data_IF_549289768744
#
_entry.id   IF_549289768744
#
_cell.length_a   1.000
_cell.length_b   1.000
_cell.length_c   1.000
_cell.angle_alpha   90.00
_cell.angle_beta   90.00
_cell.angle_gamma   90.00
#
_symmetry.space_group_name_H-M   'P 1'
#
loop_
_entity.id
_entity.type
_entity.pdbx_description
1 polymer ?
#
# COMPACT_ATOMS: atom_id res chain seq x y z
N UNK A 1 30.00 13.31 -5.68
CA UNK A 1 28.89 12.58 -5.52
C UNK A 1 28.05 12.59 -6.99
N UNK A 2 27.72 11.58 -7.57
CA UNK A 2 27.36 11.20 -8.76
C UNK A 2 25.51 11.35 -8.75
N UNK A 3 25.31 12.00 -9.81
CA UNK A 3 23.61 12.05 -9.83
C UNK A 3 22.88 10.65 -9.47
N UNK A 4 23.66 9.20 -10.06
CA UNK A 4 23.08 7.97 -9.32
C UNK A 4 23.45 7.81 -8.31
N UNK A 5 24.90 8.22 -7.60
CA UNK A 5 24.79 8.00 -5.96
C UNK A 5 23.85 9.09 -5.38
N UNK A 6 23.28 9.98 -5.67
CA UNK A 6 22.29 10.74 -5.22
C UNK A 6 21.02 10.48 -5.11
N UNK A 7 20.52 9.47 -6.37
CA UNK A 7 18.94 8.67 -6.24
C UNK A 7 19.21 7.58 -5.88
N UNK A 8 20.51 6.52 -5.35
CA UNK A 8 20.49 5.91 -4.49
C UNK A 8 20.41 6.05 -3.10
N UNK A 9 20.62 6.93 -2.54
CA UNK A 9 20.14 7.63 -1.06
C UNK A 9 18.93 8.00 -1.18
N UNK A 10 18.03 7.94 -2.00
CA UNK A 10 16.06 8.26 -1.84
C UNK A 10 15.59 6.90 -1.01
N UNK A 11 14.93 7.23 0.15
CA UNK A 11 14.32 6.20 0.46
C UNK A 11 12.97 5.62 -0.28
N UNK A 12 12.18 4.41 -0.48
CA UNK A 12 11.00 4.18 -1.17
C UNK A 12 9.96 5.10 -0.53
N UNK A 13 8.71 5.03 -1.48
CA UNK A 13 7.61 5.44 -1.13
C UNK A 13 6.71 4.59 -0.32
N UNK A 14 7.05 3.29 0.03
CA UNK A 14 6.79 2.68 1.43
C UNK A 14 7.33 3.30 2.31
N UNK A 15 8.57 4.25 2.49
CA UNK A 15 8.69 4.27 3.48
C UNK A 15 7.75 5.75 3.92
N UNK A 16 7.14 6.32 3.38
CA UNK A 16 6.19 7.22 3.43
C UNK A 16 4.89 6.79 4.00
N UNK A 17 4.48 5.36 3.82
CA UNK A 17 3.79 4.57 4.19
C UNK A 17 3.43 3.73 5.74
N UNK A 18 4.91 3.98 6.56
CA UNK A 18 4.68 3.08 7.27
C UNK A 18 3.66 3.16 8.59
N UNK A 19 2.77 4.50 8.74
CA UNK A 19 2.36 3.91 9.27
C UNK A 19 0.78 3.88 8.85
N UNK A 20 0.49 2.93 8.17
CA UNK A 20 -1.10 2.68 6.91
C UNK A 20 -1.02 1.30 7.03
N UNK A 21 -1.83 0.59 7.22
CA UNK A 21 -2.12 -0.68 7.11
C UNK A 21 -2.29 -1.40 5.67
N UNK A 22 -0.95 -2.23 5.62
CA UNK A 22 -0.35 -2.80 4.45
C UNK A 22 -2.10 -3.95 4.39
N UNK A 23 -2.99 -3.76 3.41
CA UNK A 23 -3.94 -4.67 2.56
C UNK A 23 -3.23 -5.44 1.50
N UNK A 24 -3.07 -6.31 0.82
CA UNK A 24 -2.84 -7.16 -0.11
C UNK A 24 -4.01 -7.68 -0.90
N UNK A 25 -4.33 -7.32 -1.90
CA UNK A 25 -5.30 -7.37 -2.89
C UNK A 25 -4.64 -9.13 -3.66
N UNK A 26 -5.79 -9.88 -4.38
CA UNK A 26 -5.72 -10.48 -5.26
C UNK A 26 -5.71 -9.83 -7.14
N UNK A 27 -5.15 -10.73 -7.56
CA UNK A 27 -5.16 -10.07 -9.67
C UNK A 27 -6.67 -9.19 -9.56
N UNK A 28 -8.01 -10.17 -9.22
CA UNK A 28 -8.96 -9.57 -10.11
C UNK A 28 -9.47 -8.71 -8.83
N UNK A 29 -9.14 -8.58 -7.56
CA UNK A 29 -9.40 -7.04 -6.54
C UNK A 29 -8.59 -6.30 -6.94
N UNK A 30 -7.03 -6.39 -7.55
CA UNK A 30 -6.09 -4.98 -7.76
C UNK A 30 -7.09 -4.40 -8.94
N UNK A 31 -7.26 -5.39 -9.94
CA UNK A 31 -8.14 -4.67 -10.78
C UNK A 31 -8.84 -3.53 -10.92
N UNK A 32 -10.11 -4.44 -10.04
CA UNK A 32 -11.27 -3.44 -9.56
C UNK A 32 -10.86 -2.36 -9.03
N UNK A 33 -9.91 -2.93 -8.28
CA UNK A 33 -9.52 -0.72 -7.13
C UNK A 33 -8.53 -0.34 -7.70
N UNK A 34 -8.02 -0.79 -9.16
CA UNK A 34 -7.22 0.42 -10.12
C UNK A 34 -8.02 1.20 -11.04
N UNK A 35 -9.84 0.96 -11.27
CA UNK A 35 -10.92 1.20 -11.89
C UNK A 35 -11.66 1.67 -10.92
N UNK A 36 -10.89 2.16 -9.38
CA UNK A 36 -11.73 3.25 -8.69
C UNK A 36 -13.23 2.22 -8.18
N UNK A 37 -13.18 1.31 -8.48
CA UNK A 37 -14.45 -0.02 -8.21
C UNK A 37 -14.30 0.01 -6.54
N UNK A 38 -15.37 0.29 -5.67
CA UNK A 38 -15.74 0.32 -4.52
C UNK A 38 -16.20 -1.15 -4.04
N UNK A 39 -15.61 -2.51 -3.21
CA UNK A 39 -16.04 -3.38 -2.51
C UNK A 39 -16.24 -3.80 -1.56
N UNK A 40 -17.09 -4.79 -0.49
CA UNK A 40 -17.49 -5.02 0.57
C UNK A 40 -16.02 -5.84 0.88
N UNK A 41 -15.05 -5.83 1.62
CA UNK A 41 -13.80 -6.87 2.39
C UNK A 41 -14.45 -6.91 3.85
N UNK A 42 -13.99 -8.08 4.31
CA UNK A 42 -14.04 -8.69 5.91
C UNK A 42 -12.72 -7.59 6.58
N UNK A 43 -12.34 -6.51 6.36
CA UNK A 43 -11.17 -5.86 7.31
C UNK A 43 -11.80 -5.02 7.94
N UNK A 44 -11.55 -4.63 9.13
CA UNK A 44 -11.98 -3.96 9.97
C UNK A 44 -11.74 -2.05 9.26
N UNK A 45 -12.75 -1.06 10.43
CA UNK A 45 -12.29 0.05 9.63
C UNK A 45 -11.19 0.98 9.88
N UNK A 46 -10.50 1.00 9.01
CA UNK A 46 -9.13 1.95 9.22
C UNK A 46 -8.80 3.04 7.86
N UNK A 47 -8.64 4.40 8.45
CA UNK A 47 -8.60 5.51 7.51
C UNK A 47 -6.77 5.41 7.07
N UNK A 48 -6.29 4.61 6.85
CA UNK A 48 -4.96 4.75 6.40
C UNK A 48 -5.07 3.39 5.84
N UNK A 49 -4.83 3.17 4.68
CA UNK A 49 -4.74 1.67 4.57
C UNK A 49 -3.89 1.98 3.15
N UNK A 50 -2.65 1.29 3.35
CA UNK A 50 -1.67 1.17 1.73
C UNK A 50 -2.45 -0.37 0.89
N UNK A 51 -2.38 -0.11 -0.20
CA UNK A 51 -3.15 -1.30 -1.20
C UNK A 51 -1.64 -1.89 -1.96
N UNK A 52 -1.83 -3.20 -1.86
CA UNK A 52 -0.64 -4.03 -2.71
C UNK A 52 -1.20 -5.06 -3.53
N UNK A 53 -0.81 -5.43 -4.57
CA UNK A 53 -0.76 -6.51 -5.02
C UNK A 53 0.56 -7.46 -5.28
N UNK A 54 -0.13 -8.55 -5.73
CA UNK A 54 1.57 -9.94 -6.07
C UNK A 54 2.23 -10.12 -4.61
N UNK A 55 1.28 -10.26 -3.79
CA UNK A 55 1.34 -10.75 -2.13
C UNK A 55 2.67 -9.58 -1.64
N UNK A 56 1.71 -8.42 -1.97
CA UNK A 56 2.59 -7.18 -0.89
C UNK A 56 3.99 -6.44 -2.08
N UNK A 57 4.37 -6.99 -3.19
CA UNK A 57 5.44 -6.89 -3.95
C UNK A 57 5.37 -5.36 -4.90
N UNK A 58 4.16 -4.92 -4.76
CA UNK A 58 3.18 -4.23 -6.20
C UNK A 58 2.72 -3.06 -5.06
N UNK A 59 2.77 -1.83 -4.96
CA UNK A 59 2.07 -0.66 -4.47
C UNK A 59 1.01 -0.75 -5.31
N UNK A 60 -0.16 -0.44 -5.42
CA UNK A 60 -1.40 0.11 -6.03
C UNK A 60 -2.28 1.49 -5.66
N UNK A 61 -1.57 2.01 -4.57
CA UNK A 61 -2.07 3.02 -4.22
C UNK A 61 -2.57 3.14 -2.53
N UNK A 62 -3.70 4.46 -2.46
CA UNK A 62 -3.94 4.04 -0.97
C UNK A 62 -5.35 4.03 -0.51
N UNK A 63 -6.26 3.71 0.27
CA UNK A 63 -7.48 3.38 0.32
C UNK A 63 -7.75 3.43 1.99
N UNK A 64 -8.99 3.94 2.28
CA UNK A 64 -9.43 3.70 3.82
C UNK A 64 -10.59 2.49 3.92
N UNK A 65 -10.63 1.68 4.57
CA UNK A 65 -12.01 0.95 5.27
C UNK A 65 -13.00 1.64 6.36
N UNK A 66 -14.10 1.74 5.74
CA UNK A 66 -15.46 2.22 6.32
C UNK A 66 -16.24 1.06 6.08
N UNK A 67 -17.25 1.19 7.44
CA UNK A 67 -18.38 -0.31 7.80
C UNK A 67 -18.11 -1.42 6.37
N UNK A 68 -16.88 -1.63 6.68
CA UNK A 68 -15.87 -2.87 6.29
C UNK A 68 -16.26 -2.73 4.69
N UNK A 69 -16.34 -1.44 4.30
CA UNK A 69 -15.86 -1.56 2.95
C UNK A 69 -14.57 -0.72 2.18
N UNK A 70 -13.84 -0.94 1.51
CA UNK A 70 -12.85 -0.51 1.07
C UNK A 70 -13.49 0.62 -0.43
N UNK A 71 -12.83 1.48 0.11
CA UNK A 71 -12.85 3.14 -0.40
C UNK A 71 -12.09 3.19 -1.01
N UNK A 72 -11.63 3.66 -2.25
CA UNK A 72 -10.15 4.15 -2.77
C UNK A 72 -9.89 5.55 -2.42
N UNK A 73 -8.97 5.93 -1.61
CA UNK A 73 -8.37 7.36 -2.24
C UNK A 73 -7.47 7.82 -3.11
N UNK A 74 -6.26 7.19 -3.38
CA UNK A 74 -5.12 7.70 -4.11
C UNK A 74 -5.13 6.29 -4.65
N UNK A 75 -5.15 6.00 -6.19
CA UNK A 75 -4.87 5.06 -7.27
C UNK A 75 -3.51 5.91 -7.85
N UNK A 76 -2.86 4.68 -8.09
CA UNK A 76 -1.50 4.67 -8.83
C UNK A 76 -2.18 4.38 -10.18
N UNK A 77 -1.64 5.33 -11.39
CA UNK A 77 -1.23 4.89 -12.58
C UNK A 77 -0.71 3.87 -13.08
N UNK A 78 -1.59 3.03 -13.85
CA UNK A 78 -0.61 1.93 -14.34
C UNK A 78 1.45 2.23 -14.76
N UNK A 79 1.44 3.52 -15.27
CA UNK A 79 2.96 4.39 -15.51
C UNK A 79 3.63 4.49 -14.40
N UNK A 80 3.06 5.00 -13.27
CA UNK A 80 3.13 5.18 -11.79
C UNK A 80 3.86 3.66 -11.48
N UNK A 81 3.33 2.86 -11.15
CA UNK A 81 3.65 1.61 -10.77
C UNK A 81 4.50 1.18 -11.37
N UNK A 82 5.12 1.03 -12.58
CA UNK A 82 5.99 0.85 -13.57
C UNK A 82 6.74 1.79 -13.29
N UNK A 83 6.62 2.79 -12.77
CA UNK A 83 8.21 3.46 -12.45
C UNK A 83 8.30 3.58 -11.51
N UNK A 84 7.44 2.97 -10.36
CA UNK A 84 7.85 2.23 -8.93
C UNK A 84 9.18 1.03 -8.94
N UNK A 85 8.42 -0.09 -9.64
CA UNK A 85 8.97 -1.09 -9.90
C UNK A 85 10.37 -0.81 -10.40
N UNK A 86 10.58 -0.09 -11.40
CA UNK A 86 11.65 0.40 -12.00
C UNK A 86 12.83 0.90 -11.10
N UNK A 87 12.60 1.58 -9.90
CA UNK A 87 12.83 2.55 -9.05
C UNK A 87 13.12 1.11 -7.88
N UNK A 88 14.79 1.14 -7.63
CA UNK A 88 14.71 -0.45 -6.68
C UNK A 88 15.02 0.25 -5.24
N UNK A 89 13.50 0.94 -5.06
CA UNK A 89 13.34 1.26 -3.11
C UNK A 89 12.70 0.23 -2.84
N UNK A 90 11.47 -0.42 -3.47
CA UNK A 90 10.10 -0.92 -3.18
C UNK A 90 10.28 -2.45 -2.82
N UNK A 91 11.84 -2.66 -2.51
CA UNK A 91 11.84 -4.01 -2.05
C UNK A 91 12.67 -4.14 -0.54
N UNK A 92 11.47 -3.59 0.35
CA UNK A 92 11.53 -4.27 2.08
C UNK A 92 10.13 -3.44 2.37
N UNK A 93 9.36 -4.07 2.83
CA UNK A 93 8.38 -4.35 3.78
C UNK A 93 7.17 -5.62 3.94
N UNK A 94 7.36 -6.82 3.15
CA UNK A 94 7.22 -8.34 2.97
C UNK A 94 7.82 -8.70 4.93
N UNK A 95 7.98 -7.97 5.65
CA UNK A 95 7.77 -8.62 6.74
C UNK A 95 6.44 -9.03 7.41
N UNK A 96 5.74 -10.33 7.28
CA UNK A 96 5.07 -10.53 8.39
C UNK A 96 5.18 -11.19 9.41
N UNK A 97 5.75 -9.80 10.68
CA UNK A 97 5.68 -10.19 12.06
C UNK A 97 5.00 -9.20 12.77
N UNK A 98 4.24 -9.42 13.10
CA UNK A 98 3.43 -9.10 14.33
C UNK A 98 1.66 -8.87 14.00
N UNK A 99 0.85 -10.11 14.24
CA UNK A 99 0.70 -10.59 15.26
C UNK A 99 0.99 -9.73 16.81
N UNK A 100 0.47 -8.52 16.54
CA UNK A 100 -0.31 -8.41 18.12
C UNK A 100 -1.63 -7.77 18.13
N UNK A 101 -1.93 -9.24 17.83
CA UNK A 101 -3.77 -9.09 18.95
C UNK A 101 -3.76 -8.14 20.08
N UNK A 102 -3.17 -7.18 20.08
CA UNK A 102 -3.33 -6.46 21.13
C UNK A 102 -2.68 -4.71 20.79
N UNK A 103 -3.57 -3.97 19.87
CA UNK A 103 -3.43 -2.53 20.14
C UNK A 103 -4.35 -1.87 19.55
N UNK A 104 -5.31 -1.32 21.09
CA UNK A 104 -6.50 -0.78 20.66
C UNK A 104 -6.26 0.98 20.98
N UNK A 105 -6.79 0.89 19.93
CA UNK A 105 -7.05 2.52 18.97
C UNK A 105 -6.91 3.67 19.73
N UNK A 106 -5.55 3.87 19.72
CA UNK A 106 -4.85 5.13 20.74
C UNK A 106 -5.44 6.50 19.44
N UNK A 107 -6.55 6.58 19.49
CA UNK A 107 -7.23 8.15 19.12
C UNK A 107 -6.38 8.93 20.19
N UNK A 108 -5.78 10.03 20.09
CA UNK A 108 -5.09 11.49 20.80
C UNK A 108 -5.73 12.41 19.90
#
# INVERSE_FOLDING_TARGET
MTESQRLACLLPVSSLLADHAVLSLDDADASRFLNGLRRRTSWPDCERVAVYAQDGQVLLGSAHVSAGELIPGRLLSPIEIEQLKNHPGVQNLAEPSRSDANDPCVCA
#
